data_IF_749297702653
#
_entry.id   IF_749297702653
#
_cell.length_a   1.000
_cell.length_b   1.000
_cell.length_c   1.000
_cell.angle_alpha   90.00
_cell.angle_beta   90.00
_cell.angle_gamma   90.00
#
_symmetry.space_group_name_H-M   'P 1'
#
loop_
_entity.id
_entity.type
_entity.pdbx_description
1 polymer ?
#
# COMPACT_ATOMS: atom_id res chain seq x y z
N UNK A 1 17.08 -6.02 -25.80
CA UNK A 1 16.29 -6.54 -26.63
C UNK A 1 15.24 -6.22 -25.57
N UNK A 2 13.78 -6.02 -26.51
CA UNK A 2 12.82 -6.42 -26.11
C UNK A 2 12.56 -7.70 -26.02
N UNK A 3 12.45 -8.56 -25.28
CA UNK A 3 11.95 -10.08 -25.20
C UNK A 3 9.95 -9.31 -25.31
N UNK A 4 9.62 -9.11 -26.51
CA UNK A 4 7.97 -9.41 -26.80
C UNK A 4 7.59 -10.50 -25.60
N UNK A 5 6.92 -10.38 -24.66
CA UNK A 5 5.99 -11.67 -23.96
C UNK A 5 5.16 -12.29 -25.37
N UNK A 6 5.10 -13.72 -24.84
CA UNK A 6 3.77 -13.94 -25.64
C UNK A 6 2.56 -14.25 -25.14
N UNK A 7 1.69 -13.09 -25.79
CA UNK A 7 0.69 -12.70 -25.50
C UNK A 7 -0.75 -13.81 -25.54
N UNK A 8 -0.34 -14.65 -25.64
CA UNK A 8 -1.10 -15.85 -25.88
C UNK A 8 -0.65 -16.68 -24.20
N UNK A 9 0.67 -16.11 -23.10
CA UNK A 9 0.26 -17.08 -21.96
C UNK A 9 -0.18 -16.52 -20.88
N UNK A 10 -0.31 -17.02 -20.17
CA UNK A 10 -1.13 -16.30 -19.28
C UNK A 10 -0.19 -15.85 -18.26
N UNK A 11 -0.47 -14.74 -17.49
CA UNK A 11 0.08 -13.61 -16.41
C UNK A 11 0.78 -14.74 -15.85
N UNK A 12 0.87 -15.49 -15.21
CA UNK A 12 1.92 -16.60 -14.32
C UNK A 12 2.80 -17.32 -14.92
N UNK A 13 2.65 -18.01 -16.34
CA UNK A 13 4.27 -17.64 -17.12
C UNK A 13 4.74 -16.86 -17.62
N UNK A 14 4.26 -15.87 -17.75
CA UNK A 14 4.86 -14.75 -18.08
C UNK A 14 5.97 -14.14 -17.36
N UNK A 15 5.31 -13.91 -15.63
CA UNK A 15 6.11 -13.23 -14.86
C UNK A 15 7.32 -14.80 -13.95
N UNK A 16 6.97 -15.87 -14.78
CA UNK A 16 7.86 -17.27 -15.00
C UNK A 16 8.78 -16.98 -15.63
N UNK A 17 8.87 -16.24 -16.28
CA UNK A 17 10.09 -15.99 -17.56
C UNK A 17 10.89 -14.97 -17.72
N UNK A 18 10.10 -13.69 -17.00
CA UNK A 18 11.17 -12.71 -16.63
C UNK A 18 11.65 -13.37 -14.69
N UNK A 19 11.23 -13.43 -14.11
CA UNK A 19 12.20 -14.40 -13.13
C UNK A 19 12.86 -15.59 -13.33
N UNK A 20 12.74 -16.02 -14.15
CA UNK A 20 13.93 -17.35 -14.89
C UNK A 20 15.34 -16.07 -15.20
N UNK A 21 14.91 -14.98 -15.81
CA UNK A 21 15.82 -14.14 -16.70
C UNK A 21 16.72 -13.26 -15.36
N UNK A 22 15.96 -13.54 -14.22
CA UNK A 22 16.82 -12.66 -12.94
C UNK A 22 16.62 -13.61 -12.05
N UNK A 23 17.94 -14.19 -12.18
CA UNK A 23 17.84 -15.23 -10.61
C UNK A 23 18.30 -14.65 -9.63
N UNK A 24 18.51 -13.00 -9.55
CA UNK A 24 18.94 -12.23 -8.09
C UNK A 24 17.23 -11.99 -7.73
N UNK A 25 16.03 -12.26 -8.74
CA UNK A 25 15.22 -11.47 -7.87
C UNK A 25 14.74 -10.21 -8.24
N UNK A 26 13.44 -10.13 -8.48
CA UNK A 26 13.05 -8.43 -8.54
C UNK A 26 12.12 -7.75 -7.13
N UNK A 27 12.11 -6.86 -7.71
CA UNK A 27 10.74 -6.20 -6.75
C UNK A 27 9.81 -5.86 -7.85
N UNK A 28 8.38 -6.01 -6.94
CA UNK A 28 6.91 -5.33 -7.55
C UNK A 28 6.89 -4.72 -8.95
N UNK A 29 7.72 -3.60 -8.44
CA UNK A 29 7.86 -2.53 -9.04
C UNK A 29 8.50 -3.28 -10.14
N UNK A 30 9.45 -3.46 -10.43
CA UNK A 30 9.94 -3.96 -11.72
C UNK A 30 9.82 -4.53 -12.30
N UNK A 31 8.85 -5.55 -11.97
CA UNK A 31 8.10 -6.80 -12.41
C UNK A 31 7.13 -6.18 -13.52
N UNK A 32 6.69 -5.03 -12.44
CA UNK A 32 5.51 -4.31 -13.49
C UNK A 32 5.96 -3.38 -14.85
N UNK A 33 6.97 -2.80 -14.66
CA UNK A 33 7.71 -2.31 -15.40
C UNK A 33 7.98 -3.43 -16.39
N UNK A 34 8.49 -4.34 -16.05
CA UNK A 34 9.02 -5.00 -17.23
C UNK A 34 7.71 -6.42 -18.33
N UNK A 35 6.36 -6.40 -17.33
CA UNK A 35 5.34 -6.74 -17.86
C UNK A 35 4.34 -5.93 -18.62
N UNK A 36 4.56 -4.35 -18.21
CA UNK A 36 4.52 -3.80 -19.40
C UNK A 36 4.87 -2.88 -20.23
N UNK A 37 6.77 -3.14 -20.81
CA UNK A 37 7.36 -2.93 -21.60
C UNK A 37 7.75 -4.41 -22.71
N UNK A 38 7.01 -5.49 -21.97
CA UNK A 38 6.66 -6.65 -23.12
C UNK A 38 5.58 -6.70 -23.50
N UNK A 39 4.56 -5.78 -23.29
CA UNK A 39 3.31 -5.54 -23.81
C UNK A 39 2.61 -6.62 -23.50
N UNK A 40 2.26 -7.08 -21.92
CA UNK A 40 1.67 -8.08 -21.12
C UNK A 40 0.15 -7.57 -21.59
N UNK A 41 -0.87 -8.66 -22.03
CA UNK A 41 -1.93 -7.63 -22.22
C UNK A 41 -2.86 -8.48 -20.92
N UNK A 42 -2.72 -8.85 -19.98
CA UNK A 42 -3.23 -9.12 -18.54
C UNK A 42 -2.52 -8.24 -17.36
N UNK A 43 -1.99 -6.95 -17.95
CA UNK A 43 -1.43 -5.64 -16.89
C UNK A 43 -1.62 -4.32 -17.78
N UNK A 44 -2.33 -3.48 -17.14
CA UNK A 44 -3.33 -2.15 -17.71
C UNK A 44 -1.84 -1.33 -18.37
N UNK A 45 -1.82 -0.78 -19.26
CA UNK A 45 -0.74 0.24 -19.85
C UNK A 45 -0.99 1.65 -19.49
N UNK A 46 -2.28 1.81 -18.56
CA UNK A 46 -2.86 3.03 -17.72
C UNK A 46 -1.80 3.29 -17.09
N UNK A 47 -1.60 4.66 -16.81
CA UNK A 47 -0.41 4.99 -15.12
C UNK A 47 -0.90 4.51 -14.27
N UNK A 48 -0.03 4.05 -13.37
CA UNK A 48 -0.35 3.66 -11.99
C UNK A 48 -0.83 4.78 -11.49
N UNK A 49 -0.89 5.80 -11.31
CA UNK A 49 -1.34 7.00 -10.54
C UNK A 49 -3.19 7.17 -10.23
N UNK A 50 -3.55 6.60 -10.90
CA UNK A 50 -5.09 5.77 -10.57
C UNK A 50 -4.78 4.78 -9.37
N UNK A 51 -5.11 5.18 -8.14
CA UNK A 51 -5.41 3.74 -6.82
C UNK A 51 -6.05 2.47 -7.03
N UNK A 52 -7.25 2.64 -7.96
CA UNK A 52 -7.92 1.42 -8.25
C UNK A 52 -6.96 0.52 -9.26
N UNK A 53 -6.27 0.78 -10.17
CA UNK A 53 -5.75 0.60 -11.27
C UNK A 53 -4.08 0.29 -10.81
N UNK A 54 -4.04 0.90 -9.60
CA UNK A 54 -2.33 0.04 -8.88
C UNK A 54 -2.90 -0.70 -8.47
N UNK A 55 -4.21 -0.48 -7.11
CA UNK A 55 -4.75 -1.52 -6.71
C UNK A 55 -4.57 -2.80 -7.28
N UNK A 56 -5.69 -3.23 -8.64
CA UNK A 56 -5.82 -4.03 -9.62
C UNK A 56 -4.55 -4.76 -10.08
N UNK A 57 -3.61 -4.18 -10.44
CA UNK A 57 -2.18 -4.37 -10.81
C UNK A 57 -1.42 -5.28 -10.06
N UNK A 58 -1.28 -4.70 -9.18
CA UNK A 58 -1.01 -5.57 -7.76
C UNK A 58 -1.39 -6.44 -7.19
N UNK A 59 -2.74 -6.43 -7.37
CA UNK A 59 -3.62 -7.59 -6.98
C UNK A 59 -3.24 -8.80 -7.86
N UNK A 60 -3.43 -8.60 -9.31
CA UNK A 60 -3.03 -9.68 -10.75
C UNK A 60 -1.82 -10.20 -10.99
N UNK A 61 -0.55 -9.42 -10.16
CA UNK A 61 0.34 -9.69 -10.26
C UNK A 61 0.71 -10.66 -8.98
N UNK A 62 0.58 -10.52 -7.65
CA UNK A 62 -0.03 -11.58 -6.44
C UNK A 62 -0.65 -12.66 -6.75
N UNK A 63 -1.91 -12.31 -7.46
CA UNK A 63 -2.79 -13.82 -7.79
C UNK A 63 -1.74 -14.75 -8.64
N UNK A 64 -0.90 -14.14 -9.42
CA UNK A 64 -0.54 -15.13 -10.63
C UNK A 64 1.11 -15.67 -9.93
N UNK A 65 1.65 -14.70 -8.85
CA UNK A 65 3.12 -14.88 -8.10
C UNK A 65 2.49 -16.79 -7.32
N UNK A 66 0.82 -16.34 -6.35
CA UNK A 66 0.75 -17.20 -5.43
C UNK A 66 0.40 -18.47 -6.29
N UNK A 67 -0.21 -18.23 -7.49
CA UNK A 67 -0.79 -19.28 -8.44
C UNK A 67 0.67 -20.10 -8.87
N UNK A 68 1.55 -19.47 -9.06
CA UNK A 68 2.74 -19.80 -9.44
C UNK A 68 3.35 -20.61 -8.50
N UNK A 69 3.49 -20.32 -7.79
CA UNK A 69 4.29 -21.06 -6.41
C UNK A 69 3.52 -21.91 -5.98
N UNK A 70 2.32 -22.15 -5.89
CA UNK A 70 1.38 -23.33 -5.66
C UNK A 70 1.62 -24.32 -7.08
N UNK A 71 1.51 -23.64 -8.09
CA UNK A 71 2.42 -25.22 -9.25
C UNK A 71 3.73 -25.41 -9.20
N UNK A 72 4.69 -24.31 -8.92
CA UNK A 72 6.04 -25.14 -9.08
C UNK A 72 5.99 -25.97 -7.79
N UNK A 73 5.81 -25.59 -6.76
CA UNK A 73 5.57 -26.85 -5.34
C UNK A 73 4.82 -28.40 -5.60
N UNK A 74 3.53 -27.76 -6.57
CA UNK A 74 3.37 -29.19 -6.65
C UNK A 74 3.73 -30.19 -7.79
N UNK A 75 4.84 -28.92 -8.63
CA UNK A 75 5.87 -30.00 -9.31
C UNK A 75 6.53 -30.24 -9.15
N UNK A 76 7.27 -30.05 -8.10
CA UNK A 76 8.41 -30.21 -7.31
C UNK A 76 9.76 -29.41 -7.75
N UNK A 77 9.38 -28.55 -8.56
CA UNK A 77 10.42 -27.70 -10.08
C UNK A 77 10.67 -26.58 -9.29
N UNK A 78 10.16 -25.66 -8.74
CA UNK A 78 11.13 -24.69 -8.14
C UNK A 78 10.13 -24.25 -6.39
N UNK A 79 10.71 -23.41 -5.85
CA UNK A 79 9.86 -22.41 -4.69
C UNK A 79 10.25 -21.05 -4.86
N UNK A 80 9.20 -20.27 -4.99
CA UNK A 80 8.88 -18.70 -5.22
C UNK A 80 8.89 -18.21 -4.14
N UNK A 81 9.54 -17.60 -3.29
CA UNK A 81 9.99 -16.06 -2.55
C UNK A 81 8.70 -15.04 -2.93
N UNK A 82 7.73 -14.93 -2.05
CA UNK A 82 7.03 -13.72 -2.53
C UNK A 82 7.41 -12.35 -1.41
N UNK A 83 8.03 -11.12 -1.81
CA UNK A 83 7.78 -9.97 -0.70
C UNK A 83 7.93 -9.03 -1.59
N UNK A 84 7.25 -7.91 -1.11
CA UNK A 84 7.19 -6.55 -2.21
C UNK A 84 7.99 -6.03 -2.71
N UNK A 85 9.69 -5.97 -2.01
CA UNK A 85 10.49 -5.78 -2.36
C UNK A 85 11.59 -6.13 -2.96
N UNK A 86 10.90 -7.96 -3.30
CA UNK A 86 12.20 -8.95 -3.54
C UNK A 86 11.08 -10.27 -4.04
N UNK A 87 11.38 -10.49 -5.04
CA UNK A 87 10.39 -11.76 -5.64
C UNK A 87 11.82 -12.39 -6.23
N UNK A 88 11.54 -14.27 -5.84
CA UNK A 88 12.82 -14.62 -6.10
C UNK A 88 12.41 -16.29 -6.55
N UNK A 89 12.76 -16.70 -7.59
CA UNK A 89 12.42 -17.92 -7.99
C UNK A 89 13.92 -18.53 -7.64
N UNK A 90 13.81 -19.78 -6.57
CA UNK A 90 14.49 -20.40 -6.10
C UNK A 90 14.61 -22.13 -6.50
N UNK A 91 15.77 -22.67 -6.32
CA UNK A 91 15.42 -24.37 -6.30
C UNK A 91 14.75 -24.98 -5.34
N UNK A 92 14.10 -26.05 -6.10
CA UNK A 92 13.01 -26.58 -4.89
C UNK A 92 13.67 -27.49 -4.07
N UNK A 93 13.81 -27.12 -3.12
CA UNK A 93 13.88 -27.90 -1.08
C UNK A 93 13.14 -29.13 -1.02
N UNK A 94 13.48 -30.34 -0.98
CA UNK A 94 12.48 -31.49 0.01
C UNK A 94 12.71 -30.74 1.54
N UNK A 95 10.94 -30.24 2.03
CA UNK A 95 10.76 -29.87 3.16
C UNK A 95 10.05 -28.70 3.07
N UNK A 96 10.01 -27.37 1.87
CA UNK A 96 9.77 -26.26 2.13
C UNK A 96 7.95 -26.67 2.35
N UNK A 97 7.35 -27.68 1.43
CA UNK A 97 5.77 -27.36 1.08
C UNK A 97 5.52 -27.72 2.68
N UNK A 98 6.51 -28.60 3.49
CA UNK A 98 5.90 -29.33 4.94
C UNK A 98 6.45 -28.14 6.11
N UNK A 99 6.51 -27.09 5.81
CA UNK A 99 7.03 -26.30 6.82
C UNK A 99 6.23 -24.50 6.65
N UNK A 100 5.28 -24.95 5.42
CA UNK A 100 4.30 -23.71 4.88
C UNK A 100 3.34 -23.69 6.34
N UNK A 101 3.30 -22.31 6.65
CA UNK A 101 2.70 -22.03 7.85
C UNK A 101 1.48 -21.56 7.48
N UNK A 102 0.31 -21.26 7.86
CA UNK A 102 -1.23 -20.71 7.28
C UNK A 102 -0.30 -19.46 6.73
N UNK A 103 -0.37 -19.25 4.99
CA UNK A 103 -0.29 -17.92 4.80
C UNK A 103 -1.90 -17.09 3.89
N UNK A 104 -1.91 -16.01 5.31
CA UNK A 104 -3.39 -15.10 5.04
C UNK A 104 -3.17 -14.37 3.80
N UNK A 105 -2.05 -14.24 3.01
CA UNK A 105 -2.02 -13.45 2.10
C UNK A 105 -2.35 -14.52 1.00
N UNK A 106 -1.79 -15.49 0.57
CA UNK A 106 -1.95 -16.21 -0.27
C UNK A 106 -3.86 -17.09 -0.38
N UNK A 107 -4.24 -16.91 0.82
CA UNK A 107 -5.77 -16.79 0.90
C UNK A 107 -6.33 -15.64 0.64
N UNK A 108 -5.84 -14.24 0.84
CA UNK A 108 -6.35 -13.17 0.20
C UNK A 108 -6.56 -13.17 -1.57
N UNK A 109 -5.30 -12.95 -2.10
CA UNK A 109 -4.92 -13.14 -3.45
C UNK A 109 -5.76 -14.36 -4.56
N UNK A 110 -5.67 -15.71 -4.11
CA UNK A 110 -6.64 -16.49 -4.22
C UNK A 110 -8.04 -16.40 -4.29
N UNK A 111 -8.32 -15.32 -3.20
CA UNK A 111 -10.06 -15.11 -3.70
C UNK A 111 -10.25 -13.99 -4.31
N UNK A 112 -10.64 -14.25 -6.14
CA UNK A 112 -11.01 -13.45 -6.91
C UNK A 112 -12.09 -12.40 -6.58
N UNK A 113 -12.76 -12.60 -5.41
CA UNK A 113 -13.70 -11.95 -5.08
C UNK A 113 -13.22 -10.61 -4.39
N UNK A 114 -12.28 -10.91 -3.94
CA UNK A 114 -11.69 -9.20 -3.60
C UNK A 114 -10.97 -8.74 -4.20
N UNK A 115 -10.74 -8.89 -5.71
CA UNK A 115 -10.34 -7.98 -6.95
C UNK A 115 -12.20 -7.60 -7.43
N UNK A 116 -12.74 -8.02 -7.62
CA UNK A 116 -14.09 -7.83 -8.19
C UNK A 116 -15.00 -7.20 -7.46
N UNK A 117 -14.91 -6.84 -5.81
CA UNK A 117 -15.67 -6.70 -5.10
C UNK A 117 -15.19 -5.40 -4.20
N UNK A 118 -14.22 -4.94 -4.86
CA UNK A 118 -13.01 -3.83 -4.47
C UNK A 118 -13.44 -2.53 -4.80
N UNK A 119 -13.88 -1.34 -4.16
CA UNK A 119 -14.36 -0.18 -5.20
C UNK A 119 -13.24 0.90 -4.77
N UNK A 120 -13.07 1.65 -5.83
CA UNK A 120 -11.94 2.41 -5.64
C UNK A 120 -12.03 3.34 -4.21
N UNK A 121 -13.65 3.59 -3.32
CA UNK A 121 -13.62 3.97 -2.12
C UNK A 121 -12.85 3.37 -1.38
N UNK A 122 -13.01 1.95 -1.19
CA UNK A 122 -12.32 0.79 -0.37
C UNK A 122 -11.17 0.61 -0.74
N UNK A 123 -10.03 1.07 -1.36
CA UNK A 123 -8.92 1.73 -1.58
C UNK A 123 -8.43 2.69 -1.15
N UNK A 124 -9.19 4.12 -0.97
CA UNK A 124 -8.78 5.20 -0.84
C UNK A 124 -8.96 5.08 0.67
N UNK A 125 -9.99 4.68 1.03
CA UNK A 125 -10.37 4.18 2.61
C UNK A 125 -9.01 3.50 3.09
N UNK A 126 -8.97 2.61 2.56
CA UNK A 126 -7.61 1.48 2.84
C UNK A 126 -5.89 2.80 2.85
N UNK A 127 -6.08 3.29 2.33
CA UNK A 127 -4.77 4.11 2.40
C UNK A 127 -4.90 4.98 3.19
N UNK A 128 -6.15 5.79 3.14
CA UNK A 128 -6.39 6.65 4.10
C UNK A 128 -5.74 6.14 5.44
N UNK A 129 -6.80 4.74 5.85
CA UNK A 129 -6.53 4.16 7.38
C UNK A 129 -4.74 3.53 7.14
N UNK A 130 -3.93 3.66 6.53
CA UNK A 130 -3.10 3.01 6.22
C UNK A 130 -1.97 4.51 7.16
N UNK A 131 -2.22 5.35 6.20
CA UNK A 131 -1.74 6.67 6.42
C UNK A 131 -1.80 7.42 7.90
N UNK A 132 -3.50 6.80 8.53
CA UNK A 132 -3.56 7.13 9.83
C UNK A 132 -2.95 6.40 10.78
N UNK A 133 -2.67 4.70 10.31
CA UNK A 133 -2.24 4.22 11.23
C UNK A 133 -0.57 4.38 11.38
N UNK A 134 0.15 5.03 10.35
CA UNK A 134 1.49 5.23 10.53
C UNK A 134 1.69 6.47 11.14
N UNK A 135 0.67 7.22 10.22
CA UNK A 135 1.10 8.88 11.16
C UNK A 135 0.27 9.04 12.54
N UNK A 136 -0.27 7.96 13.05
CA UNK A 136 -1.09 8.21 14.03
C UNK A 136 -0.16 9.17 15.64
N UNK A 137 0.95 8.94 15.40
CA UNK A 137 2.28 9.80 15.97
C UNK A 137 2.73 10.45 15.52
N UNK A 138 2.63 11.10 14.43
CA UNK A 138 3.19 12.53 13.79
C UNK A 138 1.86 13.69 13.70
N UNK A 139 0.81 12.96 13.50
CA UNK A 139 -0.43 13.36 13.47
C UNK A 139 -0.53 13.90 14.50
N UNK A 140 -0.41 13.51 15.93
CA UNK A 140 -1.06 14.22 17.32
C UNK A 140 0.36 15.46 17.59
N UNK A 141 1.24 14.93 17.33
CA UNK A 141 2.89 15.94 17.08
C UNK A 141 2.97 17.06 16.17
N UNK A 142 2.51 17.39 15.09
CA UNK A 142 2.55 18.21 14.31
C UNK A 142 1.31 19.28 14.82
N UNK A 143 -0.17 18.31 15.03
CA UNK A 143 -1.38 18.97 15.43
C UNK A 143 -1.48 19.96 16.98
N UNK A 144 -0.15 19.03 17.72
CA UNK A 144 0.41 20.16 19.47
C UNK A 144 1.93 21.37 18.67
N UNK A 145 2.30 20.61 18.06
CA UNK A 145 3.22 22.02 17.14
C UNK A 145 2.96 23.23 16.65
N UNK A 146 1.62 22.51 15.55
CA UNK A 146 0.62 23.95 15.19
C UNK A 146 0.07 23.99 16.55
N UNK A 147 -0.48 23.89 17.87
CA UNK A 147 -0.82 24.64 18.52
C UNK A 147 0.19 25.43 19.75
N UNK A 148 1.68 25.25 19.42
CA UNK A 148 2.64 25.10 20.62
C UNK A 148 2.13 24.72 21.74
N UNK A 149 2.06 23.66 21.54
CA UNK A 149 1.65 23.03 23.10
C UNK A 149 3.01 22.24 23.09
N UNK A 150 3.45 21.85 24.80
CA UNK A 150 4.70 21.07 24.87
C UNK A 150 4.29 19.42 24.86
N UNK A 151 4.98 18.92 24.15
CA UNK A 151 4.22 17.14 23.69
C UNK A 151 5.10 16.57 25.11
N UNK A 152 5.84 17.09 26.40
CA UNK A 152 5.75 16.55 27.43
C UNK A 152 5.22 17.12 28.78
N UNK A 153 3.89 18.52 28.17
CA UNK A 153 3.58 18.54 29.23
C UNK A 153 2.49 17.74 30.03
N UNK A 154 1.86 17.80 31.20
CA UNK A 154 0.25 16.67 31.01
C UNK A 154 -0.92 18.02 30.28
N UNK A 155 -1.13 17.52 28.70
CA UNK A 155 -2.25 18.21 28.85
C UNK A 155 -3.83 18.02 28.74
N UNK A 156 -4.49 18.57 29.02
CA UNK A 156 -5.73 18.00 29.24
C UNK A 156 -6.86 18.84 27.96
N UNK A 157 -8.17 18.72 27.46
CA UNK A 157 -8.73 18.60 26.73
C UNK A 157 -9.11 20.51 27.01
N UNK A 158 -9.23 20.94 28.46
CA UNK A 158 -9.66 22.09 28.36
C UNK A 158 -8.52 23.02 28.12
N UNK A 159 -7.38 22.84 28.07
CA UNK A 159 -6.03 23.31 28.00
C UNK A 159 -5.92 23.64 26.00
N UNK A 160 -6.48 22.51 25.98
CA UNK A 160 -6.58 22.55 24.06
C UNK A 160 -7.27 23.32 23.30
N UNK A 161 -8.74 23.12 24.07
CA UNK A 161 -9.58 24.32 23.78
C UNK A 161 -9.58 25.60 23.61
N UNK A 162 -8.61 25.79 24.92
CA UNK A 162 -8.39 27.40 25.25
C UNK A 162 -7.58 27.76 24.17
N UNK A 163 -6.78 26.77 23.80
CA UNK A 163 -5.56 27.59 22.42
C UNK A 163 -6.43 27.65 21.60
N UNK A 164 -6.89 26.80 20.98
CA UNK A 164 -7.85 26.62 19.74
C UNK A 164 -8.57 28.06 19.62
N UNK A 165 -9.21 28.28 20.58
CA UNK A 165 -10.65 29.71 20.29
C UNK A 165 -9.11 31.17 20.53
N UNK A 166 -7.94 30.81 20.85
CA UNK A 166 -6.80 31.93 20.39
C UNK A 166 -6.33 31.73 19.06
N UNK A 167 -6.39 30.91 18.84
CA UNK A 167 -5.47 30.56 17.11
C UNK A 167 -6.75 30.91 16.69
N UNK A 168 -7.84 30.68 16.19
CA UNK A 168 -9.08 31.00 15.87
C UNK A 168 -9.46 32.35 15.99
N UNK A 169 -9.36 33.00 16.88
CA UNK A 169 -9.48 34.59 17.29
C UNK A 169 -8.83 35.30 16.32
N UNK A 170 -7.65 35.05 16.50
CA UNK A 170 -6.58 35.48 15.98
C UNK A 170 -6.05 35.17 14.44
N UNK A 171 -6.69 34.24 13.59
CA UNK A 171 -6.12 33.92 12.77
C UNK A 171 -7.72 34.31 11.68
N UNK A 172 -8.80 34.76 12.57
CA UNK A 172 -10.01 35.27 11.71
C UNK A 172 -9.78 35.56 10.36
N UNK A 173 -10.31 35.46 9.52
CA UNK A 173 -10.95 36.44 8.05
C UNK A 173 -11.24 37.70 8.39
N UNK A 174 -12.11 37.58 8.80
CA UNK A 174 -12.96 39.57 9.66
C UNK A 174 -11.48 40.01 10.09
N UNK A 175 -10.62 39.51 10.50
CA UNK A 175 -9.29 40.67 11.86
C UNK A 175 -8.55 40.27 10.15
N UNK A 176 -8.10 40.09 9.08
CA UNK A 176 -6.88 39.69 8.09
C UNK A 176 -6.39 38.67 8.19
N UNK A 177 -6.99 37.57 8.85
CA UNK A 177 -6.40 36.51 9.11
C UNK A 177 -6.58 35.59 7.70
N UNK A 178 -5.73 34.22 7.38
CA UNK A 178 -5.86 33.29 6.32
C UNK A 178 -7.32 32.46 6.37
N UNK A 179 -7.91 32.28 5.92
CA UNK A 179 -8.80 31.19 5.48
C UNK A 179 -8.24 29.76 5.45
N UNK A 180 -7.14 29.49 4.91
CA UNK A 180 -6.24 28.39 4.82
C UNK A 180 -5.96 28.06 6.43
N UNK A 181 -5.17 28.81 6.90
CA UNK A 181 -4.62 28.87 8.39
C UNK A 181 -5.51 28.57 9.55
N UNK A 182 -6.71 28.48 9.00
CA UNK A 182 -8.21 28.79 10.06
C UNK A 182 -8.24 27.10 9.61
N UNK A 183 -8.14 26.86 8.40
CA UNK A 183 -8.57 25.25 8.22
C UNK A 183 -7.76 24.27 8.53
N UNK A 184 -6.49 24.68 8.64
CA UNK A 184 -5.56 24.03 9.33
C UNK A 184 -5.47 23.80 11.20
N UNK A 185 -6.27 24.69 11.70
CA UNK A 185 -6.36 25.02 13.39
C UNK A 185 -7.30 23.99 13.63
N UNK A 186 -8.27 24.09 12.62
CA UNK A 186 -9.66 23.34 12.44
C UNK A 186 -9.47 21.83 12.28
N UNK A 187 -8.21 21.30 11.66
CA UNK A 187 -7.95 20.41 11.33
C UNK A 187 -7.22 19.87 12.80
N UNK A 188 -6.12 20.25 12.46
CA UNK A 188 -5.53 19.59 13.92
C UNK A 188 -6.04 19.98 15.80
N UNK A 189 -7.74 20.88 16.05
CA UNK A 189 -8.18 20.43 16.54
C UNK A 189 -9.18 19.48 16.39
N UNK A 190 -9.26 18.37 15.35
CA UNK A 190 -10.29 17.58 15.57
C UNK A 190 -9.39 16.09 15.46
N UNK A 191 -7.91 16.06 15.39
CA UNK A 191 -7.13 15.48 15.39
C UNK A 191 -6.85 15.10 16.87
N UNK A 192 -6.35 16.60 17.84
CA UNK A 192 -6.41 16.34 19.13
C UNK A 192 -7.62 15.90 19.67
N UNK A 193 -8.73 15.87 19.72
CA UNK A 193 -9.98 15.34 20.30
C UNK A 193 -10.35 14.21 20.12
N UNK A 194 -9.34 13.27 19.27
CA UNK A 194 -9.79 11.73 18.52
C UNK A 194 -8.78 11.45 20.25
N UNK A 195 -7.66 12.28 20.84
CA UNK A 195 -6.50 11.81 21.44
C UNK A 195 -6.37 11.99 23.38
N UNK A 196 -7.13 13.35 23.55
CA UNK A 196 -7.59 13.55 24.73
C UNK A 196 -9.18 13.66 24.70
N UNK A 197 -9.29 12.61 25.47
CA UNK A 197 -11.27 12.87 26.25
C UNK A 197 -11.28 14.19 27.23
#
# INVERSE_FOLDING_TARGET
MNHDLDPTQDLADQVLDLLRAAPDGLGEFELIKRLKAGHSTHIPQLGLNDHLVLFRTHFLLFNALYRLRDRLLAERSGWLAIGALHIQLLPYQAGEAALEAPDPLRAYYLDMNQLRDTTERDVDRLLASFWTRMQGGEEKRAALELFELDTEAPLDLAVIRRRYRQLVSLHHPDRGGSTSRLQSINKAMEILQRYYH
#
